data_IF_172389154932
#
_entry.id   IF_172389154932
#
_cell.length_a   1.000
_cell.length_b   1.000
_cell.length_c   1.000
_cell.angle_alpha   90.00
_cell.angle_beta   90.00
_cell.angle_gamma   90.00
#
_symmetry.space_group_name_H-M   'P 1'
#
loop_
_entity.id
_entity.type
_entity.pdbx_description
1 polymer ?
#
# COMPACT_ATOMS: atom_id res chain seq x y z
N UNK A 1 -6.89 -5.09 -26.37
CA UNK A 1 -8.64 -5.16 -27.12
C UNK A 1 -9.27 -6.52 -25.85
N UNK A 2 -9.91 -5.79 -25.02
CA UNK A 2 -11.01 -6.35 -24.32
C UNK A 2 -11.96 -7.70 -24.67
N UNK A 3 -11.87 -8.91 -24.00
CA UNK A 3 -12.95 -9.71 -25.01
C UNK A 3 -14.09 -10.14 -24.05
N UNK A 4 -15.07 -9.81 -23.99
CA UNK A 4 -15.79 -10.31 -22.58
C UNK A 4 -16.40 -11.78 -22.90
N UNK A 5 -16.13 -12.88 -21.43
CA UNK A 5 -16.53 -13.90 -21.99
C UNK A 5 -15.16 -14.66 -22.21
N UNK A 6 -14.15 -14.11 -22.92
CA UNK A 6 -13.06 -14.99 -23.26
C UNK A 6 -11.88 -15.06 -22.66
N UNK A 7 -11.57 -15.93 -22.17
CA UNK A 7 -10.35 -16.73 -21.64
C UNK A 7 -9.05 -16.17 -22.74
N UNK A 8 -8.12 -15.44 -22.68
CA UNK A 8 -7.32 -14.80 -23.22
C UNK A 8 -6.24 -15.59 -23.69
N UNK A 9 -5.96 -16.65 -22.99
CA UNK A 9 -5.08 -17.46 -23.10
C UNK A 9 -3.48 -17.20 -22.85
N UNK A 10 -2.89 -15.61 -22.97
CA UNK A 10 -1.93 -15.58 -22.81
C UNK A 10 -0.99 -15.27 -22.05
N UNK A 11 0.18 -16.16 -22.31
CA UNK A 11 1.21 -16.51 -21.36
C UNK A 11 1.58 -15.50 -20.58
N UNK A 12 1.54 -15.99 -18.99
CA UNK A 12 2.00 -15.20 -17.94
C UNK A 12 3.93 -15.49 -17.69
N UNK A 13 4.66 -14.81 -17.96
CA UNK A 13 4.90 -13.36 -18.87
C UNK A 13 4.87 -13.38 -20.32
N UNK A 14 4.39 -12.67 -21.12
CA UNK A 14 4.44 -12.42 -22.44
C UNK A 14 6.19 -12.44 -23.14
N UNK A 15 6.17 -12.31 -24.09
CA UNK A 15 7.55 -12.21 -24.54
C UNK A 15 8.31 -10.58 -24.08
N UNK A 16 6.95 -9.99 -24.59
CA UNK A 16 6.96 -8.18 -24.71
C UNK A 16 7.36 -7.72 -22.94
N UNK A 17 6.58 -8.50 -22.12
CA UNK A 17 6.76 -8.64 -20.28
C UNK A 17 8.22 -9.01 -19.90
N UNK A 18 8.58 -10.26 -20.62
CA UNK A 18 9.85 -10.95 -20.44
C UNK A 18 11.01 -9.49 -20.67
N UNK A 19 10.98 -8.59 -21.75
CA UNK A 19 12.23 -7.86 -21.94
C UNK A 19 11.79 -6.41 -21.43
N UNK A 20 10.76 -6.00 -20.96
CA UNK A 20 10.34 -5.27 -19.81
C UNK A 20 11.14 -5.48 -18.83
N UNK A 21 11.02 -6.52 -18.02
CA UNK A 21 11.15 -6.91 -16.78
C UNK A 21 13.03 -6.85 -16.70
N UNK A 22 13.45 -7.24 -17.63
CA UNK A 22 15.03 -6.75 -17.81
C UNK A 22 15.34 -5.46 -17.84
N UNK A 23 14.62 -4.46 -17.90
CA UNK A 23 14.48 -3.13 -17.81
C UNK A 23 14.03 -2.81 -16.46
N UNK A 24 12.78 -3.56 -16.00
CA UNK A 24 12.54 -3.18 -14.64
C UNK A 24 13.67 -3.42 -13.72
N UNK A 25 14.39 -4.40 -13.80
CA UNK A 25 15.50 -4.88 -12.91
C UNK A 25 16.71 -3.84 -13.14
N UNK A 26 17.10 -3.55 -14.33
CA UNK A 26 18.11 -2.75 -14.78
C UNK A 26 17.79 -0.92 -14.13
N UNK A 27 16.81 -0.51 -14.02
CA UNK A 27 16.49 0.51 -13.64
C UNK A 27 15.95 0.94 -12.00
N UNK A 28 15.89 -0.68 -11.33
CA UNK A 28 15.67 -0.81 -9.99
C UNK A 28 14.08 -0.19 -9.28
N UNK A 29 12.92 -0.29 -10.57
CA UNK A 29 11.68 -0.71 -10.19
C UNK A 29 11.25 -0.92 -8.62
N UNK A 30 10.39 -0.42 -7.36
CA UNK A 30 10.38 -0.84 -6.72
C UNK A 30 8.74 -1.79 -6.49
N UNK A 31 8.01 -1.60 -7.40
CA UNK A 31 6.73 -2.68 -7.49
C UNK A 31 6.44 -2.73 -9.17
N UNK A 32 6.36 -4.21 -9.11
CA UNK A 32 5.51 -4.80 -10.56
C UNK A 32 3.85 -5.01 -10.56
N UNK A 33 3.33 -3.90 -11.51
CA UNK A 33 1.53 -4.42 -11.39
C UNK A 33 1.81 -5.41 -12.53
N UNK A 34 1.02 -6.71 -12.82
CA UNK A 34 0.84 -7.50 -13.72
C UNK A 34 -0.56 -7.51 -14.10
N UNK A 35 -1.22 -7.31 -15.26
CA UNK A 35 -2.12 -6.91 -16.41
C UNK A 35 -2.54 -8.31 -16.39
N UNK A 36 -3.78 -9.04 -16.32
CA UNK A 36 -4.21 -9.87 -17.30
C UNK A 36 -4.45 -11.17 -16.16
N UNK A 37 -3.66 -10.46 -14.79
CA UNK A 37 -3.83 -12.27 -14.04
C UNK A 37 -4.82 -12.61 -13.62
N UNK A 38 -4.93 -14.03 -13.66
CA UNK A 38 -6.35 -14.63 -13.95
C UNK A 38 -6.47 -16.02 -12.71
N UNK A 39 -5.32 -15.87 -12.59
CA UNK A 39 -4.90 -17.23 -11.86
C UNK A 39 -3.91 -16.81 -10.49
N UNK A 40 -3.66 -18.23 -10.01
CA UNK A 40 -2.90 -17.87 -8.56
C UNK A 40 -1.68 -18.54 -9.36
N UNK A 41 -1.55 -19.20 -10.58
CA UNK A 41 -0.56 -20.10 -11.01
C UNK A 41 0.38 -19.24 -11.73
N UNK A 42 -0.46 -17.95 -12.38
CA UNK A 42 0.08 -16.58 -13.11
C UNK A 42 0.68 -15.70 -12.09
N UNK A 43 0.26 -15.28 -11.19
CA UNK A 43 1.12 -14.59 -9.89
C UNK A 43 2.55 -15.68 -9.81
N UNK A 44 2.47 -16.65 -9.56
CA UNK A 44 3.78 -17.88 -9.50
C UNK A 44 4.26 -18.02 -10.43
N UNK A 45 4.00 -18.11 -11.43
CA UNK A 45 5.10 -18.27 -12.80
C UNK A 45 5.89 -17.10 -12.81
N UNK A 46 5.23 -15.66 -12.66
CA UNK A 46 5.41 -14.14 -13.06
C UNK A 46 6.76 -14.53 -11.96
N UNK A 47 6.38 -14.14 -10.60
CA UNK A 47 7.37 -14.56 -9.67
C UNK A 47 8.58 -15.46 -9.83
N UNK A 48 8.46 -16.44 -9.96
CA UNK A 48 9.36 -17.47 -10.22
C UNK A 48 10.32 -16.89 -11.56
N UNK A 49 9.84 -16.66 -12.74
CA UNK A 49 10.75 -15.64 -13.48
C UNK A 49 11.37 -14.38 -13.08
N UNK A 50 10.95 -13.29 -12.39
CA UNK A 50 11.18 -12.43 -11.82
C UNK A 50 12.60 -12.97 -10.90
N UNK A 51 12.75 -13.96 -9.72
CA UNK A 51 13.46 -14.78 -9.40
C UNK A 51 14.35 -15.00 -10.25
N UNK A 52 14.42 -15.82 -11.07
CA UNK A 52 15.37 -15.99 -12.08
C UNK A 52 15.88 -15.22 -12.73
N UNK A 53 15.57 -13.86 -12.94
CA UNK A 53 15.98 -12.84 -13.74
C UNK A 53 16.83 -11.97 -12.06
N UNK A 54 16.58 -12.15 -10.64
CA UNK A 54 17.48 -11.82 -9.98
C UNK A 54 16.67 -10.25 -9.59
N UNK A 55 15.41 -10.42 -10.20
CA UNK A 55 13.88 -9.34 -9.63
C UNK A 55 13.54 -9.71 -8.16
N UNK A 56 13.54 -8.98 -7.14
CA UNK A 56 13.01 -9.35 -5.95
C UNK A 56 12.21 -8.59 -5.75
N UNK A 57 11.33 -8.26 -6.68
CA UNK A 57 10.47 -7.10 -6.63
C UNK A 57 8.99 -7.41 -6.47
N UNK A 58 8.03 -6.68 -5.11
CA UNK A 58 6.77 -7.34 -4.65
C UNK A 58 5.88 -7.15 -6.34
N UNK A 59 4.79 -7.84 -6.15
CA UNK A 59 3.95 -8.21 -7.66
C UNK A 59 2.51 -7.56 -6.89
N UNK A 60 2.20 -6.94 -7.45
CA UNK A 60 0.38 -6.21 -7.46
C UNK A 60 -0.12 -7.05 -8.89
N UNK A 61 -1.21 -7.27 -8.38
CA UNK A 61 -2.13 -8.18 -9.43
C UNK A 61 -3.42 -7.35 -9.93
N UNK A 62 -3.66 -7.09 -10.80
CA UNK A 62 -4.04 -6.48 -11.65
C UNK A 62 -5.93 -6.76 -11.72
N UNK A 63 -6.57 -7.13 -11.01
CA UNK A 63 -8.53 -7.00 -10.91
C UNK A 63 -8.83 -6.74 -12.26
N UNK A 64 -8.80 -7.51 -13.46
CA UNK A 64 -9.16 -7.04 -14.78
C UNK A 64 -10.51 -7.66 -15.79
N UNK A 65 -10.54 -8.69 -15.14
CA UNK A 65 -11.41 -9.89 -15.86
C UNK A 65 -12.51 -10.65 -15.19
N UNK A 66 -13.16 -11.37 -15.76
CA UNK A 66 -13.86 -12.29 -14.85
C UNK A 66 -13.27 -13.43 -13.95
N UNK A 67 -12.48 -13.77 -14.68
CA UNK A 67 -11.57 -14.96 -14.47
C UNK A 67 -10.70 -14.85 -13.26
N UNK A 68 -10.27 -13.40 -12.99
CA UNK A 68 -9.79 -12.88 -11.86
C UNK A 68 -10.84 -12.66 -10.66
N UNK A 69 -11.76 -12.62 -10.95
CA UNK A 69 -13.10 -12.44 -10.33
C UNK A 69 -12.99 -13.40 -9.35
N UNK A 70 -13.42 -14.41 -10.52
CA UNK A 70 -13.75 -16.25 -9.77
C UNK A 70 -12.60 -16.52 -9.01
N UNK A 71 -11.71 -16.25 -9.26
CA UNK A 71 -10.48 -16.65 -8.15
C UNK A 71 -9.80 -15.74 -7.52
N UNK A 72 -10.39 -15.21 -7.24
CA UNK A 72 -10.21 -13.43 -6.39
C UNK A 72 -9.25 -14.06 -5.18
N UNK A 73 -9.87 -15.08 -4.43
CA UNK A 73 -9.19 -15.13 -2.98
C UNK A 73 -7.67 -16.14 -2.98
N UNK A 74 -7.39 -16.78 -4.07
CA UNK A 74 -6.59 -17.80 -4.40
C UNK A 74 -5.81 -16.24 -5.01
N UNK A 75 -6.01 -15.67 -6.06
CA UNK A 75 -4.63 -14.62 -6.55
C UNK A 75 -4.33 -13.64 -5.23
N UNK A 76 -4.92 -12.74 -4.65
CA UNK A 76 -4.64 -12.13 -3.49
C UNK A 76 -4.19 -13.26 -2.83
N UNK A 77 -4.30 -14.01 -2.18
CA UNK A 77 -3.08 -14.86 -1.10
C UNK A 77 -1.91 -15.26 -2.02
N UNK A 78 -1.40 -15.84 -3.30
CA UNK A 78 -0.38 -15.52 -4.07
C UNK A 78 0.71 -14.00 -4.15
N UNK A 79 -0.83 -13.23 -4.26
CA UNK A 79 0.12 -11.86 -4.61
C UNK A 79 0.75 -10.84 -3.68
N UNK A 80 1.37 -9.84 -3.70
CA UNK A 80 1.74 -9.16 -2.68
C UNK A 80 1.05 -7.72 -2.40
N UNK A 81 0.38 -7.06 -3.37
CA UNK A 81 -0.86 -6.94 -3.22
C UNK A 81 -1.80 -6.73 -4.50
N UNK A 82 -2.89 -6.42 -4.54
CA UNK A 82 -4.08 -6.42 -5.65
C UNK A 82 -4.23 -4.62 -5.86
N UNK A 83 -4.83 -4.69 -7.27
CA UNK A 83 -5.26 -3.12 -7.66
C UNK A 83 -6.41 -3.56 -8.84
N UNK A 84 -7.29 -2.98 -7.84
CA UNK A 84 -8.82 -2.73 -8.92
C UNK A 84 -8.90 -2.04 -10.26
N UNK A 85 -8.96 -2.88 -11.07
CA UNK A 85 -8.78 -2.12 -12.41
C UNK A 85 -10.41 -1.90 -13.03
N UNK A 86 -10.73 -0.75 -12.90
CA UNK A 86 -12.30 -0.47 -13.14
C UNK A 86 -12.31 -0.38 -14.27
N UNK A 87 -12.02 0.67 -15.03
CA UNK A 87 -11.45 0.51 -16.55
C UNK A 87 -11.82 -0.57 -17.21
N UNK A 88 -10.88 -1.79 -17.51
CA UNK A 88 -10.90 -3.15 -17.64
C UNK A 88 -12.08 -4.11 -17.50
N UNK A 89 -12.43 -3.82 -16.47
CA UNK A 89 -13.39 -4.63 -15.28
C UNK A 89 -14.80 -4.04 -15.65
N UNK A 90 -14.99 -2.52 -15.83
CA UNK A 90 -16.33 -2.51 -17.06
C UNK A 90 -16.63 -2.72 -18.40
N UNK A 91 -15.56 -3.32 -18.74
CA UNK A 91 -15.92 -3.66 -20.13
C UNK A 91 -15.99 -5.28 -19.80
N UNK A 92 -15.72 -5.70 -19.04
CA UNK A 92 -15.67 -7.34 -18.40
C UNK A 92 -17.07 -7.98 -18.05
N UNK A 93 -17.72 -6.79 -17.31
CA UNK A 93 -18.75 -7.40 -16.46
C UNK A 93 -19.78 -6.18 -16.25
N UNK A 94 -21.03 -6.33 -15.87
CA UNK A 94 -21.49 -5.57 -15.45
C UNK A 94 -21.26 -4.67 -14.34
N UNK A 95 -21.14 -3.25 -14.86
CA UNK A 95 -21.05 -1.86 -14.46
C UNK A 95 -21.39 -1.62 -12.98
N UNK A 96 -22.94 -1.99 -12.67
CA UNK A 96 -23.63 -2.13 -11.42
C UNK A 96 -22.69 -2.92 -10.18
N UNK A 97 -22.14 -4.01 -10.77
CA UNK A 97 -21.76 -4.87 -9.79
C UNK A 97 -20.14 -4.13 -10.02
N UNK A 98 -19.59 -3.49 -9.97
CA UNK A 98 -18.26 -2.98 -10.27
C UNK A 98 -18.07 -2.45 -8.39
N UNK A 99 -18.81 -1.49 -7.78
CA UNK A 99 -18.67 -0.70 -6.55
C UNK A 99 -18.67 -1.93 -5.80
N UNK A 100 -19.35 -2.84 -5.69
CA UNK A 100 -19.60 -4.37 -4.58
C UNK A 100 -18.50 -5.02 -4.73
N UNK A 101 -17.93 -5.40 -5.96
CA UNK A 101 -16.58 -6.43 -6.52
C UNK A 101 -15.26 -5.26 -5.53
N UNK A 102 -14.87 -3.81 -6.24
CA UNK A 102 -14.13 -3.01 -5.11
C UNK A 102 -13.75 -3.41 -3.56
N UNK A 103 -15.37 -2.78 -3.25
CA UNK A 103 -15.20 -3.35 -1.58
C UNK A 103 -14.83 -4.82 -1.09
N UNK A 104 -15.55 -6.19 -1.78
CA UNK A 104 -14.65 -7.00 -1.82
C UNK A 104 -13.58 -7.54 -1.60
N UNK A 105 -12.65 -6.71 -2.87
CA UNK A 105 -11.15 -6.93 -3.31
C UNK A 105 -10.50 -6.51 -1.73
N UNK A 106 -11.33 -5.20 -1.30
CA UNK A 106 -10.64 -4.43 -0.44
C UNK A 106 -10.65 -5.08 1.14
N UNK A 107 -11.87 -5.97 1.27
CA UNK A 107 -12.26 -6.18 2.25
C UNK A 107 -11.00 -7.96 2.32
N UNK A 108 -10.83 -8.27 1.16
CA UNK A 108 -10.05 -9.65 1.45
C UNK A 108 -9.00 -9.17 1.37
N UNK A 109 -8.57 -8.78 0.59
CA UNK A 109 -6.74 -7.66 0.44
C UNK A 109 -6.52 -7.55 2.08
N UNK A 110 -7.33 -6.96 3.19
CA UNK A 110 -7.26 -6.37 4.28
C UNK A 110 -7.00 -7.58 5.07
N UNK A 111 -7.89 -8.43 5.02
CA UNK A 111 -8.19 -9.96 5.98
C UNK A 111 -6.55 -10.81 5.47
N UNK A 112 -6.22 -10.78 4.43
CA UNK A 112 -4.63 -11.55 4.04
C UNK A 112 -3.50 -10.50 4.56
N UNK A 113 -3.61 -9.37 4.68
CA UNK A 113 -2.68 -8.35 5.22
C UNK A 113 -2.03 -7.74 3.70
N UNK A 114 -2.65 -7.54 2.70
CA UNK A 114 -1.85 -7.60 1.12
C UNK A 114 -2.33 -5.70 1.20
N UNK A 115 -1.39 -5.30 0.19
CA UNK A 115 -1.57 -3.62 -0.41
C UNK A 115 -3.15 -4.12 -1.31
N UNK A 116 -3.37 -2.87 -1.08
CA UNK A 116 -4.55 -3.14 -1.96
C UNK A 116 -4.82 -1.42 -2.97
N UNK A 117 -4.81 -1.11 -4.36
CA UNK A 117 -5.24 -0.29 -5.06
C UNK A 117 -6.64 0.06 -5.37
N UNK A 118 -7.26 1.22 -5.74
CA UNK A 118 -8.24 1.23 -7.16
C UNK A 118 -7.53 2.20 -7.73
N UNK A 119 -8.34 1.98 -8.85
CA UNK A 119 -7.34 2.32 -9.98
C UNK A 119 -8.46 2.79 -10.88
N UNK A 120 -7.90 4.00 -12.15
CA UNK A 120 -9.23 4.32 -13.31
C UNK A 120 -10.10 4.67 -12.76
N UNK A 121 -10.59 6.12 -13.48
CA UNK A 121 -12.20 6.69 -13.42
C UNK A 121 -12.21 7.33 -11.68
N UNK A 122 -11.10 7.86 -11.01
CA UNK A 122 -11.35 8.09 -9.95
C UNK A 122 -11.19 9.64 -10.30
N UNK A 123 -11.10 10.49 -10.65
CA UNK A 123 -11.05 12.09 -10.80
C UNK A 123 -11.26 12.17 -12.54
N UNK A 124 -11.51 11.16 -13.64
CA UNK A 124 -11.51 11.31 -15.24
C UNK A 124 -11.90 12.87 -15.75
N UNK A 125 -12.92 13.20 -15.45
CA UNK A 125 -13.80 14.66 -15.83
C UNK A 125 -12.46 15.64 -15.51
N UNK A 126 -11.25 15.52 -14.51
CA UNK A 126 -10.32 16.88 -13.97
C UNK A 126 -9.26 16.31 -15.65
N UNK A 127 -9.04 15.64 -16.37
CA UNK A 127 -8.86 15.66 -17.38
C UNK A 127 -8.81 17.19 -18.35
N UNK A 128 -10.18 17.05 -18.46
CA UNK A 128 -10.68 18.27 -19.51
C UNK A 128 -10.88 19.32 -18.27
N UNK A 129 -11.36 19.40 -17.16
CA UNK A 129 -11.97 20.03 -16.44
C UNK A 129 -11.48 20.63 -15.22
N UNK A 130 -11.51 21.96 -14.61
CA UNK A 130 -10.53 22.37 -13.66
C UNK A 130 -11.69 21.65 -12.04
N UNK A 131 -12.39 20.90 -12.21
CA UNK A 131 -12.91 20.84 -11.26
C UNK A 131 -13.48 19.20 -11.26
N UNK A 132 -13.61 18.16 -10.61
CA UNK A 132 -14.61 16.82 -10.56
C UNK A 132 -16.07 17.24 -10.46
N UNK A 133 -16.88 16.27 -10.82
CA UNK A 133 -18.18 15.90 -10.70
C UNK A 133 -18.24 15.60 -9.11
N UNK A 134 -19.52 15.84 -8.40
CA UNK A 134 -19.99 15.30 -7.45
C UNK A 134 -20.47 13.63 -7.12
N UNK A 135 -20.42 13.20 -8.56
CA UNK A 135 -20.02 11.63 -8.40
C UNK A 135 -18.70 11.01 -7.76
N UNK A 136 -17.79 11.69 -8.83
CA UNK A 136 -16.18 11.48 -8.87
C UNK A 136 -15.88 11.64 -7.15
N UNK A 137 -16.09 13.03 -6.26
CA UNK A 137 -16.03 13.19 -5.45
C UNK A 137 -16.52 12.36 -4.50
N UNK A 138 -17.47 11.29 -4.48
CA UNK A 138 -18.47 10.61 -3.64
C UNK A 138 -17.31 9.11 -3.93
N UNK A 139 -17.16 9.08 -5.15
CA UNK A 139 -16.35 8.10 -5.84
C UNK A 139 -14.89 7.75 -4.75
N UNK A 140 -14.10 8.58 -4.74
CA UNK A 140 -12.53 8.56 -4.17
C UNK A 140 -13.15 8.77 -2.46
N UNK A 141 -14.57 9.40 -1.90
CA UNK A 141 -14.67 9.37 -0.86
C UNK A 141 -14.80 8.21 -0.28
N UNK A 142 -15.53 7.33 -1.13
CA UNK A 142 -16.22 5.74 -0.25
C UNK A 142 -15.21 4.89 -0.59
N UNK A 143 -14.30 4.38 -1.61
CA UNK A 143 -13.24 4.38 -1.42
C UNK A 143 -12.07 4.32 -0.24
N UNK A 144 -12.09 5.68 -0.10
CA UNK A 144 -11.05 6.13 0.62
C UNK A 144 -12.11 5.56 2.40
N UNK A 145 -12.78 5.70 2.42
CA UNK A 145 -13.63 5.21 3.77
C UNK A 145 -13.84 3.85 3.82
N UNK A 146 -13.73 2.85 2.56
CA UNK A 146 -13.11 1.49 2.60
C UNK A 146 -11.96 1.25 2.93
N UNK A 147 -10.69 2.27 3.47
CA UNK A 147 -9.95 1.93 3.90
C UNK A 147 -9.10 1.12 3.01
N UNK A 148 -8.39 1.23 1.75
CA UNK A 148 -7.33 0.88 0.44
C UNK A 148 -6.49 1.53 0.79
N UNK A 149 -5.18 0.86 0.54
CA UNK A 149 -3.55 1.50 0.80
C UNK A 149 -3.74 3.13 -0.04
N UNK A 150 -4.17 2.97 -1.16
CA UNK A 150 -4.06 3.54 -2.15
C UNK A 150 -5.30 3.92 -3.19
N UNK A 151 -5.13 5.24 -3.72
CA UNK A 151 -6.22 5.37 -5.02
C UNK A 151 -4.87 5.84 -6.15
N UNK A 152 -5.12 5.32 -7.48
CA UNK A 152 -4.66 6.09 -8.70
C UNK A 152 -5.26 6.73 -9.43
N UNK A 153 -4.17 7.95 -9.92
CA UNK A 153 -4.70 8.90 -11.07
C UNK A 153 -4.02 8.28 -12.29
N UNK A 154 -4.42 8.15 -13.17
CA UNK A 154 -4.25 7.56 -14.50
C UNK A 154 -4.20 8.53 -15.56
N UNK A 155 -4.89 8.78 -16.06
CA UNK A 155 -5.01 9.64 -17.72
C UNK A 155 -4.87 11.19 -16.71
N UNK A 156 -5.76 11.55 -15.73
CA UNK A 156 -5.80 12.50 -14.97
C UNK A 156 -4.43 12.93 -14.68
N UNK A 157 -3.17 12.71 -14.51
CA UNK A 157 -1.83 13.11 -14.29
C UNK A 157 -1.17 12.94 -15.37
N UNK A 158 -1.08 11.93 -16.48
CA UNK A 158 -0.38 11.48 -17.48
C UNK A 158 -0.52 12.25 -18.54
N UNK A 159 -1.89 12.79 -18.89
CA UNK A 159 -2.31 13.19 -20.02
C UNK A 159 -3.45 14.33 -19.87
N UNK A 160 -3.81 14.62 -18.65
CA UNK A 160 -4.92 15.54 -18.37
C UNK A 160 -4.42 17.01 -18.57
N UNK A 161 -5.36 17.71 -18.68
CA UNK A 161 -5.01 19.26 -18.32
C UNK A 161 -4.72 20.18 -17.39
N UNK A 162 -5.28 19.48 -15.93
CA UNK A 162 -5.06 19.88 -14.83
C UNK A 162 -4.30 18.78 -13.47
N UNK A 163 -3.51 18.15 -13.96
CA UNK A 163 -2.60 17.08 -13.17
C UNK A 163 -1.84 17.66 -11.54
N UNK A 164 -1.78 18.74 -11.66
CA UNK A 164 -1.42 19.19 -9.89
C UNK A 164 -2.35 19.23 -9.40
N UNK A 165 -3.75 19.75 -9.78
CA UNK A 165 -4.61 20.49 -9.48
C UNK A 165 -5.64 18.92 -9.00
N UNK A 166 -5.57 17.75 -10.03
CA UNK A 166 -6.35 16.68 -9.51
C UNK A 166 -5.29 15.69 -8.64
N UNK A 167 -4.03 15.90 -8.49
CA UNK A 167 -3.42 15.58 -7.39
C UNK A 167 -3.82 16.58 -6.06
N UNK A 168 -3.81 17.37 -5.73
CA UNK A 168 -4.21 18.16 -4.83
C UNK A 168 -5.98 17.71 -4.50
N UNK A 169 -6.88 18.01 -5.65
CA UNK A 169 -8.47 17.68 -5.37
C UNK A 169 -8.28 16.38 -4.20
N UNK A 170 -7.32 15.13 -4.70
CA UNK A 170 -8.03 14.03 -4.62
C UNK A 170 -6.93 13.73 -2.83
N UNK A 171 -6.27 14.10 -2.63
CA UNK A 171 -5.94 14.68 -1.21
C UNK A 171 -6.79 15.34 -0.70
N UNK A 172 -7.78 16.38 -0.71
CA UNK A 172 -8.24 17.25 -0.21
C UNK A 172 -9.61 16.35 -0.08
N UNK A 173 -10.06 15.41 -0.76
CA UNK A 173 -11.27 14.45 -0.83
C UNK A 173 -10.96 13.29 0.16
N UNK A 174 -9.82 12.85 -0.12
CA UNK A 174 -9.42 11.64 1.13
C UNK A 174 -9.56 12.33 2.34
N UNK A 175 -8.76 13.29 2.61
CA UNK A 175 -8.45 14.42 4.24
C UNK A 175 -9.76 14.14 4.63
N UNK A 176 -10.73 14.78 4.17
CA UNK A 176 -12.40 15.06 4.53
C UNK A 176 -13.23 13.61 4.65
N UNK A 177 -12.94 12.70 4.22
CA UNK A 177 -13.45 11.23 4.46
C UNK A 177 -12.66 11.14 5.33
N UNK A 178 -11.40 10.92 5.95
CA UNK A 178 -11.04 10.36 6.93
C UNK A 178 -11.04 10.21 8.29
N UNK A 179 -11.30 12.47 8.05
CA UNK A 179 -11.09 13.19 9.71
C UNK A 179 -12.13 12.62 10.74
N UNK A 180 -13.13 11.63 10.74
CA UNK A 180 -14.09 11.70 11.57
C UNK A 180 -14.20 9.91 11.28
N UNK A 181 -13.10 9.21 10.73
CA UNK A 181 -12.92 7.66 10.63
C UNK A 181 -12.98 7.67 12.02
N UNK A 182 -14.10 6.11 12.74
CA UNK A 182 -13.84 5.42 13.62
C UNK A 182 -12.58 4.48 13.59
N UNK A 183 -12.30 4.12 14.68
CA UNK A 183 -11.40 2.82 14.56
C UNK A 183 -11.99 1.68 13.97
N UNK A 184 -11.43 0.79 13.37
CA UNK A 184 -11.53 -0.52 12.62
C UNK A 184 -10.78 -0.65 12.46
N UNK A 185 -9.81 -1.81 13.59
CA UNK A 185 -8.72 -2.34 13.48
C UNK A 185 -8.88 -3.77 13.02
N UNK A 186 -8.90 -4.49 12.13
CA UNK A 186 -9.01 -5.60 11.60
C UNK A 186 -7.99 -6.96 12.32
N UNK A 187 -8.10 -7.76 12.94
CA UNK A 187 -7.60 -8.83 13.21
C UNK A 187 -7.24 -9.46 11.71
N UNK A 188 -5.51 -9.34 11.55
CA UNK A 188 -5.14 -10.03 10.18
C UNK A 188 -4.65 -10.97 10.78
N UNK A 189 -4.48 -12.30 10.23
CA UNK A 189 -3.95 -13.27 10.04
C UNK A 189 -2.32 -13.30 9.68
N UNK A 190 -1.55 -13.72 10.59
CA UNK A 190 -0.08 -12.93 10.29
C UNK A 190 1.14 -14.27 11.24
N UNK A 191 2.17 -14.47 10.59
CA UNK A 191 2.78 -15.20 11.34
C UNK A 191 3.29 -14.68 13.05
N UNK A 192 2.96 -15.23 13.99
CA UNK A 192 2.43 -15.42 15.19
C UNK A 192 3.35 -13.94 15.80
N UNK A 193 4.95 -14.47 15.48
CA UNK A 193 5.73 -13.49 16.75
C UNK A 193 6.03 -12.10 16.37
N UNK A 194 5.81 -11.78 15.10
CA UNK A 194 6.08 -10.32 14.59
C UNK A 194 4.79 -9.57 15.00
N UNK A 195 3.81 -10.68 14.21
CA UNK A 195 2.10 -10.00 14.34
C UNK A 195 1.41 -9.48 15.62
N UNK A 196 2.06 -9.70 16.76
CA UNK A 196 1.44 -10.47 18.28
C UNK A 196 2.23 -8.72 18.80
N UNK A 197 3.99 -8.39 18.25
CA UNK A 197 4.55 -7.16 18.95
C UNK A 197 3.80 -6.31 17.99
N UNK A 198 3.65 -6.19 16.90
CA UNK A 198 2.96 -4.98 16.23
C UNK A 198 1.53 -4.90 16.15
N UNK A 199 0.77 -5.97 16.82
CA UNK A 199 -0.73 -5.52 17.41
C UNK A 199 -0.44 -4.60 18.57
N UNK A 200 0.27 -5.30 19.74
CA UNK A 200 0.56 -4.63 20.69
C UNK A 200 1.05 -3.21 20.86
N UNK A 201 1.80 -3.04 20.06
CA UNK A 201 2.73 -1.76 19.32
C UNK A 201 1.44 -1.09 19.35
N UNK A 202 0.49 -1.13 18.29
CA UNK A 202 -0.67 -0.53 17.58
C UNK A 202 -1.80 -0.25 19.03
N UNK A 203 -2.08 -1.38 19.56
CA UNK A 203 -2.82 -1.10 21.01
C UNK A 203 -2.60 -0.18 21.43
N UNK A 204 -0.92 0.01 22.33
CA UNK A 204 -0.03 1.17 23.08
C UNK A 204 -0.26 2.62 22.61
N UNK A 205 -0.11 2.43 21.05
CA UNK A 205 -0.06 3.73 20.87
C UNK A 205 -1.35 4.19 20.78
N UNK A 206 -2.47 3.79 20.27
CA UNK A 206 -3.96 4.42 20.44
C UNK A 206 -4.44 4.62 21.66
N UNK A 207 -4.12 3.48 22.71
CA UNK A 207 -4.19 3.91 24.28
C UNK A 207 -3.69 4.83 24.71
N UNK A 208 -2.42 5.18 25.07
CA UNK A 208 -1.41 6.32 25.10
C UNK A 208 -1.40 7.27 24.57
N UNK A 209 -2.15 7.88 23.51
CA UNK A 209 -2.55 8.52 23.04
C UNK A 209 -1.13 9.46 22.18
N UNK A 210 -0.47 8.41 21.29
CA UNK A 210 0.74 8.16 20.75
C UNK A 210 0.37 9.36 19.63
N UNK A 211 1.30 10.33 18.99
CA UNK A 211 1.07 11.07 18.28
C UNK A 211 1.42 10.06 16.54
N UNK A 212 2.42 9.34 17.06
CA UNK A 212 2.57 8.28 15.80
C UNK A 212 3.40 6.88 15.95
N UNK A 213 3.26 5.88 15.43
CA UNK A 213 3.26 4.70 15.75
C UNK A 213 5.09 4.25 14.82
N UNK A 214 5.78 4.25 15.55
CA UNK A 214 7.29 4.66 14.90
C UNK A 214 7.81 3.27 14.23
N UNK A 215 8.29 2.58 13.92
CA UNK A 215 9.10 1.34 13.38
C UNK A 215 10.36 2.04 12.38
N UNK A 216 11.33 0.88 12.78
CA UNK A 216 12.49 0.60 12.34
C UNK A 216 12.47 -0.67 11.68
N UNK A 217 13.16 -0.27 10.57
CA UNK A 217 12.92 -1.56 9.27
C UNK A 217 14.21 -1.73 7.86
N UNK A 218 14.45 -3.04 7.97
CA UNK A 218 15.99 -3.04 7.18
C UNK A 218 15.45 -4.14 6.20
N UNK A 219 13.83 -4.79 6.34
CA UNK A 219 13.66 -5.71 5.18
C UNK A 219 12.01 -4.94 4.81
N UNK A 220 11.48 -4.15 5.14
CA UNK A 220 10.18 -3.49 5.21
C UNK A 220 9.14 -4.64 5.42
N UNK A 221 9.02 -5.39 6.20
CA UNK A 221 7.74 -6.09 6.63
C UNK A 221 7.30 -6.02 7.83
N UNK A 222 7.74 -5.29 8.90
CA UNK A 222 7.41 -4.47 10.00
C UNK A 222 6.06 -3.92 9.51
N UNK A 223 6.24 -2.37 8.81
CA UNK A 223 5.69 -1.34 8.45
C UNK A 223 4.28 -1.97 7.54
N UNK A 224 4.14 -2.81 6.66
CA UNK A 224 3.26 -3.54 6.05
C UNK A 224 2.43 -4.15 7.02
N UNK A 225 2.95 -5.50 8.12
CA UNK A 225 1.89 -5.88 8.68
C UNK A 225 1.70 -4.33 9.69
N UNK A 226 2.03 -3.69 10.39
CA UNK A 226 1.23 -2.32 10.74
C UNK A 226 0.11 -2.01 10.40
N UNK A 227 0.80 -1.81 9.03
CA UNK A 227 -0.67 -0.96 8.18
C UNK A 227 -1.62 -1.51 7.65
N UNK A 228 -1.85 -3.14 7.68
CA UNK A 228 -2.44 -4.18 7.63
C UNK A 228 -3.53 -4.09 8.44
N UNK A 229 -3.08 -3.55 9.86
CA UNK A 229 -4.40 -3.64 10.72
C UNK A 229 -5.40 -2.39 10.68
N UNK A 230 -4.75 -1.24 9.64
CA UNK A 230 -5.65 -0.14 9.82
C UNK A 230 -5.88 1.26 10.44
N UNK A 231 -5.23 1.02 11.86
CA UNK A 231 -5.41 1.93 12.11
C UNK A 231 -5.41 3.24 12.45
N UNK A 232 -6.07 4.21 13.01
CA UNK A 232 -5.85 5.16 13.17
C UNK A 232 -5.01 6.22 13.25
N UNK A 233 -3.75 5.79 12.96
CA UNK A 233 -2.37 6.14 13.65
C UNK A 233 -1.26 6.65 12.64
N UNK A 234 -0.76 7.33 12.56
CA UNK A 234 0.36 8.05 11.41
C UNK A 234 1.60 6.66 12.15
N UNK A 235 1.68 5.95 10.54
CA UNK A 235 2.91 4.85 11.52
C UNK A 235 4.22 5.53 10.59
N UNK A 236 5.13 5.82 11.09
CA UNK A 236 6.50 6.21 10.63
C UNK A 236 7.23 4.99 10.26
N UNK A 237 7.71 4.74 9.30
CA UNK A 237 9.39 4.02 9.08
C UNK A 237 10.82 4.47 9.24
N UNK A 238 11.43 4.37 10.19
CA UNK A 238 12.93 4.77 9.24
C UNK A 238 13.54 3.31 8.94
N UNK A 239 14.31 3.81 7.68
CA UNK A 239 15.14 2.43 6.88
C UNK A 239 16.12 3.55 6.47
N UNK A 240 17.28 2.23 5.56
CA UNK A 240 18.29 2.39 5.05
C UNK A 240 18.33 2.25 4.02
N UNK A 241 17.45 1.83 3.42
CA UNK A 241 17.48 1.07 2.32
C UNK A 241 16.17 2.02 1.44
N UNK A 242 16.75 2.78 0.25
CA UNK A 242 15.82 3.48 -0.82
C UNK A 242 14.60 2.46 -0.98
N UNK A 243 15.15 1.37 -1.22
CA UNK A 243 13.92 0.40 -1.88
C UNK A 243 12.37 -0.21 -1.09
N UNK A 244 13.19 0.38 0.44
CA UNK A 244 12.12 0.30 1.70
C UNK A 244 11.45 1.75 1.47
N UNK A 245 11.75 2.41 1.77
CA UNK A 245 11.38 3.97 1.77
C UNK A 245 9.79 4.14 0.02
N UNK A 246 10.62 4.19 -0.79
CA UNK A 246 9.71 3.61 -2.09
C UNK A 246 8.41 2.93 -1.85
N UNK A 247 8.65 1.80 -1.16
CA UNK A 247 7.83 0.55 -1.10
C UNK A 247 6.83 0.82 -0.17
N UNK A 248 7.23 1.47 0.85
CA UNK A 248 6.31 1.81 2.20
C UNK A 248 5.09 2.92 1.79
N UNK A 249 5.90 3.97 0.60
CA UNK A 249 4.77 4.78 0.01
C UNK A 249 3.22 4.58 -0.37
N UNK A 250 3.03 3.06 -0.64
CA UNK A 250 1.99 2.35 -0.82
C UNK A 250 1.38 2.22 0.46
N UNK A 251 1.72 1.55 1.65
CA UNK A 251 1.64 1.28 2.79
C UNK A 251 0.02 2.17 3.39
N UNK A 252 -1.39 1.72 3.80
CA UNK A 252 -1.85 2.48 4.39
C UNK A 252 -1.48 2.97 5.70
N UNK A 253 -1.76 4.65 5.92
CA UNK A 253 -1.08 5.38 6.70
C UNK A 253 0.49 5.26 6.78
N UNK A 254 1.01 4.77 5.76
CA UNK A 254 2.59 4.97 6.41
C UNK A 254 3.31 6.16 5.60
N UNK A 255 4.72 6.75 6.41
CA UNK A 255 5.35 7.90 6.30
C UNK A 255 6.98 7.33 6.21
N UNK A 256 7.41 7.28 5.04
CA UNK A 256 8.93 6.78 4.81
C UNK A 256 9.64 7.48 5.67
N UNK A 257 11.09 7.65 6.23
CA UNK A 257 11.61 8.08 6.76
C UNK A 257 13.26 7.33 6.31
N UNK A 258 14.07 7.75 5.34
CA UNK A 258 15.04 7.72 5.23
C UNK A 258 16.40 8.12 6.11
N UNK A 259 16.72 7.07 6.53
CA UNK A 259 17.96 7.61 7.35
C UNK A 259 19.47 7.00 7.05
N UNK A 260 20.38 7.97 7.67
CA UNK A 260 21.61 7.07 7.61
C UNK A 260 21.52 5.70 8.50
N UNK A 261 22.36 4.89 8.53
CA UNK A 261 22.97 3.56 9.09
C UNK A 261 23.33 4.24 10.60
N UNK A 262 22.90 4.02 12.14
CA UNK A 262 23.76 4.36 13.05
C UNK A 262 23.70 3.36 14.21
N UNK A 263 25.05 3.13 14.80
CA UNK A 263 25.08 1.97 15.36
C UNK A 263 24.51 2.10 16.56
N UNK A 264 24.43 2.67 17.64
CA UNK A 264 23.97 3.40 18.84
C UNK A 264 22.05 3.71 19.06
N UNK A 265 21.92 2.87 19.55
CA UNK A 265 20.08 2.83 19.56
C UNK A 265 19.66 4.03 19.63
N UNK A 266 20.55 4.78 20.90
CA UNK A 266 19.80 5.80 21.59
C UNK A 266 19.69 7.16 20.56
N UNK A 267 21.24 7.08 19.78
CA UNK A 267 20.90 8.38 18.66
C UNK A 267 20.30 8.13 17.61
N UNK A 268 19.83 6.56 17.36
CA UNK A 268 18.89 6.19 16.03
C UNK A 268 17.52 6.78 16.67
N UNK A 269 16.67 6.81 18.13
CA UNK A 269 16.15 7.43 18.14
C UNK A 269 15.67 8.56 18.82
N UNK A 270 16.55 9.40 18.95
CA UNK A 270 16.93 11.23 18.73
C UNK A 270 16.65 11.69 17.46
N UNK A 271 17.69 10.85 15.91
CA UNK A 271 17.78 11.48 14.86
C UNK A 271 16.01 11.46 14.57
N UNK A 272 15.44 10.33 14.94
CA UNK A 272 13.97 10.17 13.90
C UNK A 272 13.21 11.19 14.76
N UNK A 273 13.64 11.59 16.17
CA UNK A 273 12.49 12.61 16.39
C UNK A 273 12.86 13.90 16.06
N UNK A 274 14.07 14.04 15.89
CA UNK A 274 14.34 15.57 15.63
C UNK A 274 13.69 15.32 13.99
N UNK A 275 13.61 14.45 12.96
CA UNK A 275 13.43 14.66 11.90
C UNK A 275 11.41 14.76 11.45
N UNK A 276 10.95 14.17 13.25
CA UNK A 276 9.90 13.96 12.71
C UNK A 276 9.36 15.82 13.09
N UNK A 277 9.93 16.44 14.33
CA UNK A 277 9.88 17.80 14.81
C UNK A 277 10.05 18.25 13.77
N UNK A 278 11.12 18.16 12.37
CA UNK A 278 11.34 19.69 11.47
C UNK A 278 10.49 19.49 10.44
N UNK A 279 9.58 18.11 10.53
CA UNK A 279 8.43 17.90 9.69
C UNK A 279 7.47 18.08 10.33
N UNK A 280 7.32 18.78 11.90
CA UNK A 280 6.27 19.20 12.15
C UNK A 280 4.76 17.98 12.54
N UNK A 281 5.44 17.02 12.51
CA UNK A 281 4.45 15.93 13.15
C UNK A 281 4.60 15.37 14.20
N UNK A 282 5.31 15.55 15.18
CA UNK A 282 5.13 15.83 16.46
C UNK A 282 5.97 17.12 16.96
N UNK A 283 5.53 17.24 18.73
CA UNK A 283 6.08 18.57 19.21
C UNK A 283 6.42 18.10 20.46
N UNK A 284 7.45 18.78 21.29
CA UNK A 284 8.07 18.73 22.51
C UNK A 284 6.70 18.07 23.28
N UNK A 285 6.76 16.94 24.35
CA UNK A 285 5.65 16.52 25.60
C UNK A 285 4.73 15.71 24.74
N UNK A 286 5.21 15.41 22.85
CA UNK A 286 4.23 14.41 22.89
C UNK A 286 5.00 13.01 22.83
N UNK A 287 3.75 11.95 22.85
CA UNK A 287 4.18 10.39 23.06
C UNK A 287 4.52 10.10 21.70
N UNK A 288 5.26 9.31 21.29
CA UNK A 288 5.20 8.17 20.60
C UNK A 288 5.86 6.74 20.94
N UNK A 289 5.24 5.87 20.10
CA UNK A 289 5.78 4.54 20.35
C UNK A 289 6.59 3.92 19.50
N UNK A 290 7.95 3.42 19.74
CA UNK A 290 8.67 2.61 18.77
C UNK A 290 8.34 0.94 19.14
N UNK A 291 8.26 0.37 17.50
CA UNK A 291 7.93 -0.90 17.11
C UNK A 291 8.92 -1.92 16.53
N UNK A 292 10.54 -2.31 17.01
CA UNK A 292 11.23 -2.45 15.97
C UNK A 292 11.73 -3.69 16.63
N UNK A 293 13.04 -4.30 16.11
CA UNK A 293 13.54 -5.42 16.65
C UNK A 293 14.88 -5.22 17.26
N UNK A 294 15.37 -5.84 18.44
CA UNK A 294 16.53 -5.43 19.02
C UNK A 294 17.59 -6.53 19.09
N UNK A 295 18.95 -6.10 19.17
CA UNK A 295 19.66 -4.81 18.96
C UNK A 295 18.95 -4.10 17.46
N UNK A 296 18.75 -3.16 17.32
CA UNK A 296 18.73 -1.91 16.00
C UNK A 296 20.16 -2.56 15.13
N UNK A 297 19.90 -3.05 14.08
CA UNK A 297 20.62 -3.59 12.76
C UNK A 297 20.85 -4.82 13.24
N UNK A 298 20.36 -5.55 14.10
CA UNK A 298 20.10 -6.86 14.10
C UNK A 298 19.56 -8.02 12.98
N UNK A 299 19.61 -9.38 13.35
CA UNK A 299 18.79 -9.95 12.45
C UNK A 299 18.27 -10.69 12.78
N UNK A 300 17.65 -10.20 13.93
CA UNK A 300 16.17 -10.51 14.91
C UNK A 300 14.83 -9.76 14.47
N UNK A 301 13.97 -10.38 14.15
CA UNK A 301 12.78 -10.13 13.99
C UNK A 301 12.24 -9.24 15.06
N UNK A 302 11.17 -8.15 14.97
CA UNK A 302 10.45 -7.45 15.52
C UNK A 302 9.87 -7.83 17.06
N UNK A 303 10.22 -7.39 18.17
CA UNK A 303 10.43 -8.40 19.25
C UNK A 303 10.05 -6.85 20.73
N UNK A 304 10.64 -5.71 19.84
CA UNK A 304 10.16 -4.73 20.95
C UNK A 304 9.75 -3.50 20.95
N UNK A 305 8.58 -2.94 21.92
CA UNK A 305 7.81 -1.74 21.88
C UNK A 305 8.53 -0.97 23.11
N UNK A 306 8.76 0.23 22.66
CA UNK A 306 9.06 1.60 23.08
C UNK A 306 7.78 2.52 23.87
N UNK A 307 7.81 2.90 24.67
CA UNK A 307 7.11 4.31 24.91
C UNK A 307 7.75 5.48 25.13
N UNK A 308 8.31 6.35 24.07
CA UNK A 308 8.75 7.47 24.45
C UNK A 308 8.37 9.04 24.10
N UNK A 309 8.88 9.44 24.99
CA UNK A 309 8.36 11.30 25.24
C UNK A 309 9.05 11.95 24.30
N UNK A 310 8.29 13.04 23.70
CA UNK A 310 9.22 13.51 22.55
C UNK A 310 10.00 14.90 23.34
N UNK A 311 11.68 15.00 23.05
CA UNK A 311 12.28 16.09 24.46
C UNK A 311 12.04 17.56 23.92
#
# INVERSE_FOLDING_TARGET
LNIPGVELGLPVPTSKDREDLKVIHQAGFDWIAASFISSAADVKKLRAYCERLGVHVPIISKIENAAAVEHLREIVAASDGVMVARGDLGVEMELERIPTLQRNVIHLARELGKVTLVATQMLETMMENPFPTRAEVTDVSTASLSRVDSLMLSGETAAGKYPVETVAMMDRIIRAAERNLEEDIVSVVHDESIAMTCEAGLYLSLTAGAKALITISTHGSTPRILSSYRGNIPIVVACTRPAIYHRATLYYSVYPLLIEPVREPETVFRKIENELKSRKMVLKGDVVVFVFGFPIHGKNRTNTIRRWEVS
#
